data_IF_074625655456
#
_entry.id   IF_074625655456
#
_cell.length_a   1.000
_cell.length_b   1.000
_cell.length_c   1.000
_cell.angle_alpha   90.00
_cell.angle_beta   90.00
_cell.angle_gamma   90.00
#
_symmetry.space_group_name_H-M   'P 1'
#
loop_
_entity.id
_entity.type
_entity.pdbx_description
1 polymer ?
#
# COMPACT_ATOMS: atom_id res chain seq x y z
N UNK A 1 -13.65 5.09 18.59
CA UNK A 1 -14.81 5.99 17.77
C UNK A 1 -13.97 6.07 16.56
N UNK A 2 -14.74 6.43 15.64
CA UNK A 2 -14.09 6.05 13.89
C UNK A 2 -14.05 7.83 13.80
N UNK A 3 -13.31 8.17 13.14
CA UNK A 3 -12.72 8.72 11.81
C UNK A 3 -13.05 8.97 10.68
N UNK A 4 -12.99 10.11 9.39
CA UNK A 4 -12.71 9.40 8.64
C UNK A 4 -11.94 10.34 7.93
N UNK A 5 -11.56 10.39 6.75
CA UNK A 5 -10.12 10.85 6.19
C UNK A 5 -10.05 10.94 4.47
N UNK A 6 -11.05 11.93 3.91
CA UNK A 6 -10.42 11.98 2.33
C UNK A 6 -9.00 12.44 1.89
N UNK A 7 -8.21 11.42 1.54
CA UNK A 7 -6.73 11.83 1.02
C UNK A 7 -6.54 12.28 0.04
N UNK A 8 -8.14 11.77 -1.10
CA UNK A 8 -7.72 12.47 -2.78
C UNK A 8 -6.88 11.27 -3.61
N UNK A 9 -6.72 11.95 -4.84
CA UNK A 9 -5.87 10.33 -5.74
C UNK A 9 -4.13 10.27 -5.23
N UNK A 10 -3.91 9.27 -5.06
CA UNK A 10 -1.95 9.20 -5.20
C UNK A 10 -1.52 8.60 -4.03
N UNK A 11 -0.71 7.79 -4.10
CA UNK A 11 0.18 7.25 -2.83
C UNK A 11 0.54 8.37 -1.80
N UNK A 12 1.54 9.65 -2.30
CA UNK A 12 1.52 10.32 -1.18
C UNK A 12 0.31 10.86 -1.09
N UNK A 13 -0.88 11.53 -1.19
CA UNK A 13 -1.68 12.02 -0.49
C UNK A 13 -2.30 11.25 0.57
N UNK A 14 -1.72 10.11 -0.14
CA UNK A 14 -2.51 9.12 1.42
C UNK A 14 -1.49 9.00 2.12
N UNK A 15 -0.62 8.90 2.00
CA UNK A 15 0.81 8.99 3.22
C UNK A 15 0.77 10.28 3.68
N UNK A 16 0.52 11.23 3.44
CA UNK A 16 1.07 12.59 4.38
C UNK A 16 -0.44 12.64 4.99
N UNK A 17 -1.76 12.43 4.60
CA UNK A 17 -2.79 13.01 5.04
C UNK A 17 -2.83 11.66 6.51
N UNK A 18 -2.93 10.17 6.33
CA UNK A 18 -2.68 9.63 7.08
C UNK A 18 -1.59 9.86 8.25
N UNK A 19 -0.04 9.99 7.77
CA UNK A 19 0.89 10.30 8.61
C UNK A 19 0.53 11.87 9.86
N UNK A 20 -0.12 12.66 9.20
CA UNK A 20 -0.70 13.98 9.85
C UNK A 20 -1.80 13.12 10.91
N UNK A 21 -2.84 12.61 10.31
CA UNK A 21 -3.73 12.26 11.42
C UNK A 21 -3.35 11.40 12.43
N UNK A 22 -2.60 10.49 12.33
CA UNK A 22 -2.02 9.43 13.10
C UNK A 22 -1.06 10.28 14.37
N UNK A 23 -0.47 11.39 13.81
CA UNK A 23 0.48 12.37 14.97
C UNK A 23 -0.68 12.96 15.84
N UNK A 24 -1.66 13.70 15.63
CA UNK A 24 -2.23 13.86 16.17
C UNK A 24 -3.73 13.47 17.16
N UNK A 25 -3.71 11.75 16.79
CA UNK A 25 -4.47 11.13 17.21
C UNK A 25 -4.17 10.00 17.62
N UNK A 26 -4.72 9.18 18.66
CA UNK A 26 -4.44 7.76 19.12
C UNK A 26 -5.47 7.17 17.71
N UNK A 27 -4.72 5.82 17.38
CA UNK A 27 -5.67 5.03 16.21
C UNK A 27 -4.76 3.53 16.20
N UNK A 28 -6.14 3.16 16.63
CA UNK A 28 -5.91 1.59 16.61
C UNK A 28 -5.76 0.99 15.49
N UNK A 29 -6.28 0.97 14.88
CA UNK A 29 -6.74 0.52 12.72
C UNK A 29 -6.99 1.62 12.03
N UNK A 30 -5.69 1.54 10.94
CA UNK A 30 -6.39 2.18 9.70
C UNK A 30 -6.89 1.47 8.28
N UNK A 31 -8.10 1.54 8.06
CA UNK A 31 -8.76 0.72 6.90
C UNK A 31 -8.77 2.01 5.47
N UNK A 32 -7.80 1.49 4.92
CA UNK A 32 -7.88 2.16 3.29
C UNK A 32 -8.68 1.37 2.22
N UNK A 33 -9.57 2.61 2.04
CA UNK A 33 -10.80 2.20 1.17
C UNK A 33 -11.61 2.67 -0.03
N UNK A 34 -11.59 2.58 -1.16
CA UNK A 34 -11.69 2.76 -2.47
C UNK A 34 -12.59 2.21 -3.60
N UNK A 35 -12.36 2.72 -4.55
CA UNK A 35 -12.66 1.79 -5.91
C UNK A 35 -11.46 1.78 -6.65
N UNK A 36 -10.81 0.42 -7.31
CA UNK A 36 -9.50 -0.06 -7.81
C UNK A 36 -10.35 -0.50 -9.43
N UNK A 37 -9.97 -1.07 -10.34
CA UNK A 37 -9.82 -1.59 -11.43
C UNK A 37 -9.24 -2.97 -11.06
N UNK A 38 -9.29 -3.96 -11.65
CA UNK A 38 -9.26 -5.31 -11.76
C UNK A 38 -8.09 -5.95 -13.00
N UNK A 39 -7.26 -6.80 -12.85
CA UNK A 39 -6.87 -7.44 -14.34
C UNK A 39 -7.28 -8.07 -14.66
N UNK A 40 -7.39 -8.60 -16.19
CA UNK A 40 -8.23 -9.08 -17.26
C UNK A 40 -8.59 -10.65 -16.41
N UNK A 41 -7.38 -11.07 -15.66
CA UNK A 41 -7.01 -12.84 -15.02
C UNK A 41 -7.80 -12.64 -13.59
N UNK A 42 -8.13 -11.70 -13.08
CA UNK A 42 -7.95 -11.48 -11.45
C UNK A 42 -9.50 -12.79 -10.71
N UNK A 43 -10.35 -12.87 -11.65
CA UNK A 43 -11.53 -13.59 -11.48
C UNK A 43 -12.42 -12.27 -11.23
N UNK A 44 -11.95 -11.72 -10.84
CA UNK A 44 -13.26 -10.29 -10.40
C UNK A 44 -14.07 -9.77 -11.14
N UNK A 45 -14.91 -9.09 -10.96
CA UNK A 45 -16.31 -8.24 -11.73
C UNK A 45 -16.24 -6.97 -11.07
N UNK A 46 -16.69 -6.02 -12.32
CA UNK A 46 -17.06 -4.64 -11.56
C UNK A 46 -18.47 -4.71 -10.67
N UNK A 47 -17.99 -4.43 -9.26
CA UNK A 47 -18.65 -4.37 -8.06
C UNK A 47 -18.17 -5.08 -6.92
N UNK A 48 -17.67 -6.24 -7.37
CA UNK A 48 -16.99 -7.21 -6.13
C UNK A 48 -16.14 -6.33 -5.34
N UNK A 49 -16.13 -7.17 -3.86
CA UNK A 49 -15.05 -6.49 -2.94
C UNK A 49 -14.22 -7.46 -3.30
N UNK A 50 -12.96 -6.65 -3.08
CA UNK A 50 -11.62 -7.54 -2.66
C UNK A 50 -11.24 -6.93 -1.38
N UNK A 51 -10.43 -7.45 -0.78
CA UNK A 51 -9.77 -7.31 0.19
C UNK A 51 -8.49 -7.34 -0.01
N UNK A 52 -7.45 -6.49 0.21
CA UNK A 52 -5.62 -6.67 -0.17
C UNK A 52 -5.21 -7.36 1.01
N UNK A 53 -4.60 -8.54 0.63
CA UNK A 53 -3.63 -9.11 2.07
C UNK A 53 -1.75 -8.37 1.75
N UNK A 54 -2.15 -7.52 0.57
CA UNK A 54 -0.61 -6.60 1.05
C UNK A 54 -0.47 -5.72 -0.37
N UNK A 55 -0.04 -4.45 0.00
CA UNK A 55 0.40 -3.39 -1.54
C UNK A 55 1.45 -3.62 -1.78
N UNK A 56 1.32 -3.23 -3.45
CA UNK A 56 2.67 -3.78 -4.28
C UNK A 56 3.12 -2.46 -4.85
N UNK A 57 4.04 -1.84 -4.81
CA UNK A 57 4.82 -1.18 -5.60
C UNK A 57 5.23 -1.15 -6.71
N UNK A 58 4.87 -1.42 -7.59
CA UNK A 58 5.29 -1.71 -9.09
C UNK A 58 5.42 -0.62 -9.99
N UNK A 59 5.30 0.35 -9.47
CA UNK A 59 6.04 1.97 -10.16
C UNK A 59 7.31 2.14 -9.25
N UNK A 60 7.65 1.65 -8.08
CA UNK A 60 8.91 2.31 -7.59
C UNK A 60 9.70 1.79 -8.05
N UNK A 61 10.93 2.39 -8.57
CA UNK A 61 12.37 2.13 -9.07
C UNK A 61 13.11 2.82 -10.07
N UNK A 62 13.64 2.36 -11.11
CA UNK A 62 14.64 3.49 -12.19
C UNK A 62 14.53 2.67 -13.46
N UNK A 63 14.39 3.75 -14.63
CA UNK A 63 14.11 3.31 -15.86
C UNK A 63 16.00 3.80 -15.98
N UNK A 64 16.25 2.39 -16.60
CA UNK A 64 17.82 2.21 -17.01
C UNK A 64 17.81 1.90 -18.26
N UNK A 65 19.06 2.15 -18.92
CA UNK A 65 18.57 1.93 -20.64
C UNK A 65 18.39 0.44 -20.97
N UNK A 66 18.88 -0.35 -20.09
CA UNK A 66 18.40 -1.97 -20.31
C UNK A 66 16.92 -2.50 -19.83
N UNK A 67 16.19 -1.38 -18.87
CA UNK A 67 14.90 -1.64 -18.61
C UNK A 67 14.82 -0.97 -17.32
N UNK A 68 13.41 -1.31 -17.14
CA UNK A 68 13.03 -1.15 -15.73
C UNK A 68 13.33 -1.68 -14.46
N UNK A 69 14.27 -1.45 -13.57
CA UNK A 69 14.63 -2.00 -12.05
C UNK A 69 13.81 -1.28 -10.85
N UNK A 70 13.27 -2.41 -10.06
CA UNK A 70 12.33 -2.30 -9.16
C UNK A 70 13.41 -1.96 -7.89
N UNK A 71 12.92 -1.70 -7.00
CA UNK A 71 13.17 -1.41 -5.78
C UNK A 71 14.17 -2.65 -4.79
N UNK A 72 13.82 -4.17 -5.26
CA UNK A 72 14.93 -4.98 -5.11
C UNK A 72 15.46 -4.99 -5.76
N UNK A 73 16.07 -5.27 -7.03
CA UNK A 73 16.66 -4.95 -8.18
C UNK A 73 18.10 -3.71 -8.16
N UNK A 74 17.42 -2.67 -7.05
CA UNK A 74 18.11 -1.43 -7.05
C UNK A 74 18.93 -1.52 -5.33
N UNK A 75 18.65 -2.61 -4.60
CA UNK A 75 19.11 -2.72 -2.97
C UNK A 75 18.38 -1.74 -1.96
N UNK A 76 17.16 -1.17 -2.46
CA UNK A 76 17.09 -0.05 -2.20
C UNK A 76 15.43 -0.69 -1.31
N UNK A 77 15.25 -0.43 -0.09
CA UNK A 77 14.23 -1.18 0.94
C UNK A 77 13.16 -0.12 0.82
N UNK A 78 12.05 0.17 0.86
CA UNK A 78 10.71 0.84 1.16
C UNK A 78 10.35 0.97 2.54
N UNK A 79 10.55 -0.17 3.05
CA UNK A 79 10.14 -0.36 4.11
C UNK A 79 11.43 -0.91 5.23
N UNK A 80 11.88 -0.89 6.61
CA UNK A 80 12.81 -1.66 7.20
C UNK A 80 11.86 -1.06 8.51
N UNK A 81 11.80 -3.13 8.83
CA UNK A 81 11.47 -2.94 10.33
C UNK A 81 12.25 -4.18 10.89
N UNK A 82 13.47 -3.92 11.91
CA UNK A 82 14.37 -4.90 12.46
C UNK A 82 15.32 -4.93 11.75
N UNK A 83 15.26 -6.37 11.41
CA UNK A 83 15.86 -6.99 10.46
C UNK A 83 15.24 -7.62 8.83
N UNK A 84 14.10 -7.21 9.06
CA UNK A 84 13.43 -7.06 7.84
C UNK A 84 13.25 -6.04 6.68
N UNK A 85 13.63 -6.37 5.53
CA UNK A 85 13.78 -5.72 4.39
C UNK A 85 12.43 -5.46 3.84
N UNK A 86 11.61 -4.65 3.28
CA UNK A 86 10.67 -4.39 2.50
C UNK A 86 10.52 -3.89 1.18
N UNK A 87 10.71 -4.41 -0.08
CA UNK A 87 11.49 -3.50 -1.24
C UNK A 87 10.16 -3.47 -2.17
N UNK A 88 9.63 -4.41 -2.87
CA UNK A 88 8.55 -3.94 -3.93
C UNK A 88 6.87 -4.79 -3.04
N UNK A 89 6.73 -5.32 -2.29
CA UNK A 89 5.78 -5.67 -1.46
C UNK A 89 5.62 -5.72 0.29
N UNK A 90 4.81 -4.86 0.76
CA UNK A 90 4.38 -4.20 2.51
C UNK A 90 3.52 -5.53 2.52
N UNK A 91 3.35 -5.86 3.21
CA UNK A 91 1.97 -7.21 3.94
C UNK A 91 0.87 -5.92 4.39
N UNK A 92 0.14 -6.51 4.25
CA UNK A 92 -1.36 -5.97 5.48
C UNK A 92 -0.87 -6.28 6.60
N UNK A 93 -2.11 -5.91 7.47
CA UNK A 93 -1.88 -6.29 9.14
C UNK A 93 -2.68 -7.53 9.31
N UNK A 94 -2.14 -8.48 9.68
CA UNK A 94 -2.81 -10.08 9.66
C UNK A 94 -4.07 -10.17 10.56
N UNK A 95 -3.89 -9.46 11.72
CA UNK A 95 -4.95 -9.13 12.28
C UNK A 95 -5.71 -9.03 12.36
N UNK A 96 -6.00 -7.64 11.24
CA UNK A 96 -7.15 -7.05 10.85
C UNK A 96 -7.74 -8.11 9.48
N UNK A 97 -6.34 -8.72 8.85
CA UNK A 97 -7.27 -9.76 8.74
C UNK A 97 -8.21 -11.16 8.84
N UNK A 98 -8.01 -10.96 9.99
CA UNK A 98 -8.55 -12.78 10.81
C UNK A 98 -7.53 -13.31 10.34
N UNK A 99 -6.42 -13.54 10.07
CA UNK A 99 -5.09 -14.68 10.01
C UNK A 99 -4.38 -15.15 10.96
#
# INVERSE_FOLDING_TARGET
SVGLLTTGIGKSNAAAGVAVLLALRQVEAVVNFGCGGAFPASGLETGDLAVADAEFFGDEGALTPDGFVDMEGLGLPLHSEGDRDYFNRIPCDADLLGQ
#
